data_IF_371596387841
#
_entry.id   IF_371596387841
#
_cell.length_a   1.000
_cell.length_b   1.000
_cell.length_c   1.000
_cell.angle_alpha   90.00
_cell.angle_beta   90.00
_cell.angle_gamma   90.00
#
_symmetry.space_group_name_H-M   'P 1'
#
loop_
_entity.id
_entity.type
_entity.pdbx_description
1 polymer ?
#
# COMPACT_ATOMS: atom_id res chain seq x y z
N UNK A 1 -7.69 14.32 -5.89
CA UNK A 1 -7.38 15.68 -6.19
C UNK A 1 -7.19 16.50 -4.85
N UNK A 2 -8.27 16.64 -4.21
CA UNK A 2 -8.69 17.73 -3.39
C UNK A 2 -7.32 17.83 -1.91
N UNK A 3 -6.74 17.01 -1.85
CA UNK A 3 -5.42 17.17 -0.92
C UNK A 3 -4.24 16.95 -1.91
N UNK A 4 -4.35 17.15 -2.73
CA UNK A 4 -3.13 16.79 -3.99
C UNK A 4 -1.33 18.27 -3.32
N UNK A 5 -0.63 17.99 -3.17
CA UNK A 5 0.53 18.72 -2.87
C UNK A 5 1.31 19.15 -4.08
N UNK A 6 1.00 20.08 -5.13
CA UNK A 6 2.08 20.49 -6.05
C UNK A 6 2.84 21.60 -5.50
N UNK A 7 4.29 21.26 -5.62
CA UNK A 7 5.32 22.09 -5.67
C UNK A 7 5.69 22.58 -7.08
N UNK A 8 5.99 24.17 -7.07
CA UNK A 8 6.24 24.66 -8.65
C UNK A 8 7.72 25.26 -8.14
N UNK A 9 8.55 24.95 -8.84
CA UNK A 9 9.69 25.18 -8.83
C UNK A 9 10.69 25.49 -9.91
N UNK A 10 10.69 26.81 -9.50
CA UNK A 10 11.08 28.13 -10.67
C UNK A 10 11.65 29.38 -9.90
N UNK A 11 12.74 30.06 -10.76
CA UNK A 11 13.72 30.89 -10.89
C UNK A 11 12.73 32.09 -11.10
N UNK A 12 11.69 32.22 -12.25
CA UNK A 12 11.24 32.93 -12.48
C UNK A 12 9.58 33.35 -12.27
N UNK A 13 9.54 34.34 -11.41
CA UNK A 13 8.66 34.68 -10.68
C UNK A 13 7.16 35.04 -11.86
N UNK A 14 7.21 35.06 -12.85
CA UNK A 14 5.87 35.36 -13.52
C UNK A 14 5.52 33.85 -14.12
N UNK A 15 6.21 33.04 -14.12
CA UNK A 15 5.87 31.76 -14.28
C UNK A 15 5.02 31.23 -13.47
N UNK A 16 5.73 31.26 -12.22
CA UNK A 16 5.15 30.99 -10.81
C UNK A 16 3.81 31.23 -10.71
N UNK A 17 3.29 32.89 -11.05
CA UNK A 17 2.28 33.28 -10.88
C UNK A 17 1.49 33.31 -11.92
N UNK A 18 1.79 33.17 -13.43
CA UNK A 18 0.72 32.65 -14.39
C UNK A 18 0.12 31.02 -14.38
N UNK A 19 1.10 30.14 -13.61
CA UNK A 19 0.73 29.05 -13.14
C UNK A 19 -0.18 28.82 -12.03
N UNK A 20 -0.02 29.69 -11.37
CA UNK A 20 -0.87 29.64 -9.50
C UNK A 20 -2.41 30.68 -10.07
N UNK A 21 -2.26 31.05 -10.84
CA UNK A 21 -3.66 32.26 -11.41
C UNK A 21 -4.35 30.58 -12.14
N UNK A 22 -3.76 30.49 -12.78
CA UNK A 22 -4.49 28.95 -13.73
C UNK A 22 -4.87 28.27 -13.42
N UNK A 23 -4.79 27.36 -11.94
CA UNK A 23 -5.36 26.67 -11.22
C UNK A 23 -6.21 27.12 -9.95
N UNK A 24 -6.82 28.62 -9.72
CA UNK A 24 -7.23 28.68 -9.42
C UNK A 24 -8.26 29.24 -10.16
N UNK A 25 -8.15 29.09 -11.38
CA UNK A 25 -9.72 29.01 -11.76
C UNK A 25 -10.50 27.54 -12.12
N UNK A 26 -9.53 26.58 -11.91
CA UNK A 26 -9.93 24.97 -11.56
C UNK A 26 -10.91 24.69 -10.83
N UNK A 27 -11.61 23.91 -10.43
CA UNK A 27 -12.93 23.56 -9.39
C UNK A 27 -12.03 22.81 -8.57
N UNK A 28 -10.87 21.97 -8.81
CA UNK A 28 -10.29 21.50 -7.76
C UNK A 28 -8.84 22.11 -7.63
N UNK A 29 -8.69 23.06 -6.72
CA UNK A 29 -7.47 23.64 -6.62
C UNK A 29 -7.04 22.38 -5.31
N UNK A 30 -5.46 22.22 -5.57
CA UNK A 30 -4.23 21.66 -5.22
C UNK A 30 -3.69 23.03 -3.78
N UNK A 31 -3.05 22.02 -2.95
CA UNK A 31 -2.15 23.05 -2.37
C UNK A 31 -0.82 23.14 -3.25
N UNK A 32 -0.94 24.57 -3.51
CA UNK A 32 0.14 25.00 -4.24
C UNK A 32 1.48 25.59 -3.70
N UNK A 33 2.32 25.01 -3.84
CA UNK A 33 3.90 25.67 -2.98
C UNK A 33 5.00 26.39 -3.78
N UNK A 34 5.03 27.15 -4.14
CA UNK A 34 6.36 27.84 -5.14
C UNK A 34 7.41 27.93 -4.54
N UNK A 35 8.77 27.80 -4.77
CA UNK A 35 9.76 27.67 -4.34
C UNK A 35 10.81 28.04 -5.06
N UNK A 36 11.96 28.72 -5.08
CA UNK A 36 12.89 28.88 -6.26
C UNK A 36 14.02 27.77 -5.79
N UNK A 37 15.03 27.71 -6.68
CA UNK A 37 15.89 26.48 -7.00
C UNK A 37 17.19 26.58 -6.19
N UNK A 38 16.93 27.80 -5.18
CA UNK A 38 17.59 28.11 -4.48
C UNK A 38 17.77 27.37 -2.79
N UNK A 39 16.32 27.45 -2.60
CA UNK A 39 15.31 27.41 -1.83
C UNK A 39 15.36 25.57 -1.54
N UNK A 40 15.50 25.11 -2.34
CA UNK A 40 15.14 23.42 -2.57
C UNK A 40 16.05 23.06 -2.30
N UNK A 41 15.95 22.05 -0.90
CA UNK A 41 16.73 20.96 -0.20
C UNK A 41 15.42 19.93 0.04
N UNK A 42 15.96 18.80 -0.20
CA UNK A 42 15.18 17.63 -0.21
C UNK A 42 14.75 17.04 1.14
N UNK A 43 15.41 17.54 2.18
CA UNK A 43 15.10 17.16 3.84
C UNK A 43 14.20 17.99 4.56
N UNK A 44 13.96 19.53 3.93
CA UNK A 44 12.80 20.04 4.02
C UNK A 44 11.47 20.47 3.18
N UNK A 45 12.11 19.32 2.11
CA UNK A 45 10.55 19.91 1.15
C UNK A 45 9.65 19.27 2.26
N UNK A 46 8.37 20.14 1.50
CA UNK A 46 6.55 19.41 1.81
C UNK A 46 6.61 18.03 1.15
N UNK A 47 6.05 17.13 2.01
CA UNK A 47 5.25 16.30 1.09
C UNK A 47 4.39 16.21 -0.31
N UNK A 48 4.82 16.22 -1.80
CA UNK A 48 4.65 16.40 -3.01
C UNK A 48 4.13 15.01 -3.76
N UNK A 49 2.95 15.27 -4.44
CA UNK A 49 2.27 14.79 -5.57
C UNK A 49 2.74 14.25 -6.85
N UNK A 50 3.12 15.83 -7.19
CA UNK A 50 3.25 16.17 -7.90
C UNK A 50 4.50 17.44 -7.97
N UNK A 51 5.64 17.31 -8.73
CA UNK A 51 6.93 19.09 -8.74
C UNK A 51 6.16 19.45 -10.21
N UNK A 52 6.41 20.41 -10.55
CA UNK A 52 6.64 21.21 -11.96
C UNK A 52 7.64 22.54 -11.96
N UNK A 53 8.44 22.19 -12.51
CA UNK A 53 9.84 22.62 -12.84
C UNK A 53 9.90 23.67 -13.82
N UNK A 54 9.76 24.87 -13.60
CA UNK A 54 9.44 25.89 -14.66
C UNK A 54 11.10 26.23 -15.30
N UNK A 55 11.55 27.47 -15.65
CA UNK A 55 12.73 27.74 -16.38
C UNK A 55 13.56 27.94 -15.29
N UNK A 56 14.72 27.78 -14.63
CA UNK A 56 16.23 27.43 -13.88
C UNK A 56 17.01 28.27 -14.14
N UNK A 57 17.77 28.32 -13.18
CA UNK A 57 19.41 28.84 -13.80
C UNK A 57 20.16 27.91 -14.09
N UNK A 58 21.25 27.98 -14.70
CA UNK A 58 21.88 27.00 -15.23
C UNK A 58 22.39 26.18 -14.21
N UNK A 59 22.81 25.08 -14.75
CA UNK A 59 22.79 23.62 -13.64
C UNK A 59 22.77 22.82 -12.27
N UNK A 60 20.79 23.78 -12.21
CA UNK A 60 20.27 23.09 -11.36
C UNK A 60 19.36 22.11 -11.31
N UNK A 61 18.77 22.02 -12.81
CA UNK A 61 17.68 21.27 -13.02
C UNK A 61 18.50 19.62 -12.70
N UNK A 62 19.60 19.05 -13.22
CA UNK A 62 19.63 17.94 -12.81
C UNK A 62 20.36 17.56 -11.03
N UNK A 63 20.46 18.34 -10.21
CA UNK A 63 20.46 18.56 -8.98
C UNK A 63 19.07 17.86 -8.33
N UNK A 64 18.78 19.05 -8.62
CA UNK A 64 16.51 18.94 -8.81
C UNK A 64 16.73 17.56 -8.82
N UNK A 65 16.50 17.34 -10.20
CA UNK A 65 15.95 16.13 -10.80
C UNK A 65 16.84 14.61 -9.52
N UNK A 66 17.83 14.39 -9.23
CA UNK A 66 18.85 13.50 -8.08
C UNK A 66 17.87 13.50 -7.43
N UNK A 67 17.61 14.27 -6.59
CA UNK A 67 17.02 15.07 -5.23
C UNK A 67 15.62 14.40 -5.03
N UNK A 68 14.92 14.28 -5.83
CA UNK A 68 13.19 14.29 -6.34
C UNK A 68 12.84 12.78 -6.10
N UNK A 69 12.07 12.52 -5.08
CA UNK A 69 11.38 10.87 -5.25
C UNK A 69 10.79 10.56 -6.16
N UNK A 70 11.24 9.12 -5.97
CA UNK A 70 10.59 8.47 -7.31
C UNK A 70 9.07 8.01 -7.04
N UNK A 71 8.80 8.55 -5.96
CA UNK A 71 7.02 8.47 -6.10
C UNK A 71 6.26 9.58 -6.98
N UNK A 72 6.69 10.21 -6.72
CA UNK A 72 6.10 12.06 -7.91
C UNK A 72 6.18 11.84 -8.62
N UNK A 73 5.09 12.75 -9.62
CA UNK A 73 5.20 12.96 -11.01
C UNK A 73 5.95 14.10 -10.91
N UNK A 74 6.50 14.21 -12.48
CA UNK A 74 7.50 15.41 -12.35
C UNK A 74 7.42 16.12 -13.75
N UNK A 75 7.07 17.31 -14.00
CA UNK A 75 6.78 17.98 -15.39
C UNK A 75 7.40 18.92 -15.37
N UNK A 76 8.65 19.11 -16.39
CA UNK A 76 9.60 19.99 -16.79
C UNK A 76 9.28 20.75 -17.57
N UNK A 77 9.05 22.42 -17.74
CA UNK A 77 8.45 23.76 -18.19
C UNK A 77 9.70 24.34 -19.04
N UNK A 78 10.55 23.96 -20.14
CA UNK A 78 11.61 24.04 -20.42
C UNK A 78 11.44 24.56 -21.79
N UNK A 79 12.62 25.55 -22.72
CA UNK A 79 12.14 25.50 -24.16
C UNK A 79 13.50 24.91 -24.18
N UNK A 80 13.27 23.94 -24.69
CA UNK A 80 14.62 22.67 -24.80
C UNK A 80 14.83 21.93 -26.25
N UNK A 81 15.91 21.35 -26.33
CA UNK A 81 16.21 20.71 -27.95
C UNK A 81 15.75 18.99 -27.07
N UNK A 82 15.46 18.41 -28.43
CA UNK A 82 14.45 17.07 -28.35
C UNK A 82 15.81 16.40 -28.09
N UNK A 83 17.14 16.04 -28.38
CA UNK A 83 17.87 15.36 -27.72
C UNK A 83 18.00 15.17 -25.81
N UNK A 84 18.53 16.76 -25.65
CA UNK A 84 18.63 17.02 -24.17
C UNK A 84 17.42 16.38 -23.30
N UNK A 85 16.07 16.20 -24.03
CA UNK A 85 15.05 15.74 -23.33
C UNK A 85 15.11 13.85 -23.37
N UNK A 86 15.67 13.80 -24.32
CA UNK A 86 15.51 11.77 -24.65
C UNK A 86 16.77 11.64 -23.49
N UNK A 87 17.79 12.23 -23.48
CA UNK A 87 19.15 11.96 -22.22
C UNK A 87 18.34 12.04 -20.83
N UNK A 88 17.54 13.06 -20.79
CA UNK A 88 16.67 13.35 -19.37
C UNK A 88 15.66 12.37 -18.70
N UNK A 89 14.77 11.74 -20.06
CA UNK A 89 13.80 10.71 -19.83
C UNK A 89 14.29 9.60 -19.42
N UNK A 90 15.01 9.35 -20.50
CA UNK A 90 16.19 7.76 -20.05
C UNK A 90 16.67 7.80 -18.72
N UNK A 91 17.08 8.92 -18.15
CA UNK A 91 17.30 9.11 -16.49
C UNK A 91 16.53 9.03 -15.76
N UNK A 92 15.13 9.82 -16.02
CA UNK A 92 14.28 9.78 -15.06
C UNK A 92 12.61 9.55 -16.47
N UNK A 93 12.38 8.16 -15.68
CA UNK A 93 11.53 8.13 -16.82
C UNK A 93 9.97 8.71 -15.91
N UNK A 94 9.76 9.07 -15.13
CA UNK A 94 8.74 9.62 -14.99
C UNK A 94 8.34 10.64 -15.41
N UNK A 95 9.41 12.26 -15.73
CA UNK A 95 9.55 13.32 -16.43
C UNK A 95 8.74 13.35 -17.08
N UNK A 96 7.79 14.29 -17.34
CA UNK A 96 7.16 14.71 -18.49
C UNK A 96 7.05 16.12 -18.86
N UNK A 97 7.68 16.75 -20.29
CA UNK A 97 8.55 17.36 -20.74
C UNK A 97 7.07 18.52 -21.16
N UNK A 98 6.40 19.27 -20.72
CA UNK A 98 5.77 20.68 -21.73
C UNK A 98 6.62 21.94 -21.93
N UNK A 99 6.38 21.83 -23.30
CA UNK A 99 7.49 23.10 -24.00
C UNK A 99 6.99 24.25 -23.61
N UNK A 100 7.23 25.03 -23.44
CA UNK A 100 7.10 26.85 -23.24
C UNK A 100 6.74 27.44 -24.43
N UNK A 101 5.73 26.95 -25.09
CA UNK A 101 5.02 27.86 -26.43
C UNK A 101 3.73 28.05 -25.82
N UNK A 102 2.96 28.82 -27.07
CA UNK A 102 1.56 29.20 -26.83
C UNK A 102 0.56 27.83 -26.25
N UNK A 103 0.06 28.73 -25.57
CA UNK A 103 -1.40 27.92 -24.52
C UNK A 103 -0.22 26.73 -23.67
N UNK A 104 0.63 26.69 -23.26
CA UNK A 104 1.04 26.06 -22.44
C UNK A 104 0.95 25.57 -21.47
N UNK A 105 0.27 26.42 -20.50
CA UNK A 105 -0.52 26.78 -19.53
C UNK A 105 -1.71 25.48 -19.11
N UNK A 106 -2.37 25.58 -20.23
CA UNK A 106 -3.55 24.99 -20.82
C UNK A 106 -2.97 23.41 -20.84
N UNK A 107 -1.98 22.93 -21.54
CA UNK A 107 -1.39 22.04 -21.98
C UNK A 107 -0.96 21.32 -20.34
N UNK A 108 0.10 22.12 -19.65
CA UNK A 108 0.28 21.80 -18.61
C UNK A 108 -0.64 21.42 -17.49
N UNK A 109 -1.93 22.08 -17.76
CA UNK A 109 -2.99 21.48 -16.45
C UNK A 109 -3.67 20.99 -16.73
N UNK A 110 -3.70 20.17 -17.87
CA UNK A 110 -4.05 18.96 -18.64
C UNK A 110 -3.07 17.74 -17.91
N UNK A 111 -2.12 18.01 -18.71
CA UNK A 111 -0.51 17.26 -18.15
C UNK A 111 -0.74 16.38 -16.72
N UNK A 112 -0.69 17.94 -15.97
CA UNK A 112 -0.65 17.60 -14.18
C UNK A 112 -1.95 17.12 -13.77
N UNK A 113 -3.03 17.30 -14.43
CA UNK A 113 -4.28 17.03 -13.79
C UNK A 113 -4.16 14.81 -13.78
N UNK A 114 -3.75 14.56 -15.48
CA UNK A 114 -3.80 13.46 -15.44
C UNK A 114 -2.67 12.85 -14.47
N UNK A 115 -1.16 13.32 -13.84
CA UNK A 115 -0.39 13.00 -13.54
C UNK A 115 -0.49 12.92 -12.04
N UNK A 116 -1.55 13.80 -12.10
CA UNK A 116 -2.16 13.58 -10.39
C UNK A 116 -3.02 12.21 -10.03
N UNK A 117 -3.88 11.97 -11.43
CA UNK A 117 -4.17 10.49 -11.43
C UNK A 117 -4.10 9.52 -11.10
N UNK A 118 -2.80 9.85 -12.29
CA UNK A 118 -1.85 8.42 -12.36
C UNK A 118 -1.29 8.05 -10.61
N UNK A 119 -0.67 9.26 -10.09
CA UNK A 119 -0.16 9.01 -8.52
C UNK A 119 -0.67 8.60 -7.59
N UNK A 120 -2.10 8.86 -7.69
CA UNK A 120 -2.83 8.68 -6.85
C UNK A 120 -3.28 7.02 -7.15
N UNK A 121 -3.79 6.72 -8.38
CA UNK A 121 -4.29 5.46 -8.71
C UNK A 121 -2.75 4.13 -8.43
N UNK A 122 -2.02 5.06 -8.55
CA UNK A 122 -0.41 3.87 -8.22
C UNK A 122 -0.22 3.84 -6.22
N UNK A 123 -0.62 5.23 -6.07
CA UNK A 123 -0.46 4.91 -3.86
C UNK A 123 -1.64 4.04 -3.90
N UNK A 124 -2.93 3.83 -4.29
CA UNK A 124 -4.01 3.34 -4.41
C UNK A 124 -4.06 1.86 -4.55
N UNK A 125 -3.17 1.40 -5.34
CA UNK A 125 -2.29 -0.01 -5.98
C UNK A 125 -1.13 -0.48 -4.83
N UNK A 126 -0.67 0.24 -4.63
CA UNK A 126 0.43 -0.17 -3.69
C UNK A 126 -0.01 -0.64 -2.72
N UNK A 127 -1.50 0.12 -1.60
CA UNK A 127 -1.77 -0.17 -0.23
C UNK A 127 -2.64 -0.90 -0.43
N UNK A 128 -3.19 -1.30 -1.26
CA UNK A 128 -4.07 -2.79 -1.94
C UNK A 128 -3.22 -4.03 -2.01
N UNK A 129 -2.18 -3.68 -2.82
CA UNK A 129 -1.15 -4.68 -2.49
C UNK A 129 -0.41 -5.04 -1.44
N UNK A 130 -0.12 -4.57 -0.55
CA UNK A 130 0.31 -4.46 0.58
C UNK A 130 -0.58 -5.36 1.85
N UNK A 131 -1.80 -4.54 1.86
CA UNK A 131 -3.07 -5.67 2.25
C UNK A 131 -3.40 -6.42 2.03
N UNK A 132 -3.27 -7.35 0.58
CA UNK A 132 -3.77 -8.51 0.07
C UNK A 132 -2.08 -9.11 0.60
N UNK A 133 -0.83 -8.82 0.57
CA UNK A 133 0.32 -9.85 1.01
C UNK A 133 0.03 -10.30 2.06
N UNK A 134 -0.20 -8.73 3.43
CA UNK A 134 -0.84 -9.27 4.82
C UNK A 134 -1.74 -10.51 5.07
N UNK A 135 -2.46 -10.06 3.94
CA UNK A 135 -3.81 -11.55 4.03
C UNK A 135 -3.23 -12.30 3.52
N UNK A 136 -2.64 -12.18 2.78
CA UNK A 136 -2.13 -14.14 2.29
C UNK A 136 -1.02 -14.70 3.10
N UNK A 137 -0.70 -13.75 3.78
CA UNK A 137 0.53 -14.45 4.98
C UNK A 137 -0.49 -15.11 5.99
N UNK A 138 -1.43 -14.12 6.95
CA UNK A 138 -2.47 -14.92 7.06
C UNK A 138 -3.24 -16.25 7.08
N UNK A 139 -3.10 -15.87 5.47
CA UNK A 139 -4.08 -17.42 5.18
C UNK A 139 -3.16 -18.60 4.71
N UNK A 140 -1.85 -18.17 5.11
CA UNK A 140 -0.74 -19.24 4.78
C UNK A 140 -0.51 -19.87 6.22
N UNK A 141 -0.41 -19.19 7.15
CA UNK A 141 -0.34 -19.63 8.60
C UNK A 141 -1.96 -20.66 8.90
N UNK A 142 -2.93 -19.81 8.89
CA UNK A 142 -4.62 -20.36 8.85
C UNK A 142 -4.10 -22.13 8.18
N UNK A 143 -3.51 -21.61 7.00
CA UNK A 143 -3.42 -23.50 6.11
C UNK A 143 -2.70 -24.22 6.68
N UNK A 144 -1.08 -23.91 7.01
CA UNK A 144 -0.72 -24.27 8.20
C UNK A 144 -1.30 -25.44 9.43
N UNK A 145 -1.69 -24.11 10.37
CA UNK A 145 -2.53 -24.58 11.66
C UNK A 145 -3.41 -25.53 10.87
N UNK A 146 -4.56 -25.89 10.26
CA UNK A 146 -4.96 -26.74 9.77
C UNK A 146 -4.99 -28.13 9.27
N UNK A 147 -3.50 -28.04 8.78
CA UNK A 147 -2.58 -29.05 8.25
C UNK A 147 -2.25 -29.81 9.46
N UNK A 148 -1.64 -29.07 10.68
CA UNK A 148 -1.04 -29.65 11.42
C UNK A 148 -1.83 -29.63 12.81
N UNK A 149 -3.29 -29.36 12.34
CA UNK A 149 -4.41 -29.96 13.58
C UNK A 149 -4.58 -31.46 14.21
N UNK A 150 -4.22 -32.29 13.21
CA UNK A 150 -3.86 -33.89 13.45
C UNK A 150 -2.60 -34.14 14.36
N UNK A 151 -1.88 -33.83 13.61
CA UNK A 151 -0.57 -33.77 14.98
C UNK A 151 -0.88 -33.21 15.95
N UNK A 152 -1.37 -32.45 16.36
CA UNK A 152 -1.03 -31.76 17.54
C UNK A 152 -2.11 -32.32 17.97
N UNK A 153 -3.73 -32.65 17.92
CA UNK A 153 -4.15 -33.43 18.44
C UNK A 153 -3.70 -34.23 18.92
N UNK A 154 -3.21 -35.63 18.39
CA UNK A 154 -2.80 -36.15 18.50
C UNK A 154 -1.21 -36.29 19.85
N UNK A 155 -0.64 -35.44 19.50
CA UNK A 155 0.21 -34.75 21.15
C UNK A 155 -0.44 -34.76 21.92
N UNK A 156 -1.49 -33.71 21.88
CA UNK A 156 -2.58 -33.50 23.54
C UNK A 156 -2.76 -34.93 23.72
N UNK A 157 -3.84 -35.50 23.05
CA UNK A 157 -4.51 -37.03 23.45
C UNK A 157 -2.93 -38.14 24.02
N UNK A 158 -1.94 -37.88 23.78
CA UNK A 158 -1.14 -38.31 24.36
C UNK A 158 -0.45 -37.71 26.09
N UNK A 159 -0.11 -36.65 25.76
CA UNK A 159 -0.29 -36.11 27.14
C UNK A 159 -0.87 -35.70 27.74
N UNK A 160 -2.50 -36.03 27.62
CA UNK A 160 -3.79 -35.76 28.62
C UNK A 160 -3.62 -37.27 29.02
N UNK A 161 -3.57 -38.61 28.24
CA UNK A 161 -3.58 -39.82 28.83
C UNK A 161 -2.27 -40.19 29.77
N UNK A 162 -0.98 -39.64 29.17
CA UNK A 162 -0.05 -39.81 30.47
C UNK A 162 -0.58 -38.92 31.78
N UNK A 163 -0.83 -37.70 31.35
CA UNK A 163 -1.26 -37.65 32.89
C UNK A 163 -2.37 -37.65 33.57
N UNK A 164 -3.13 -38.64 33.04
CA UNK A 164 -4.71 -39.01 33.49
C UNK A 164 -3.75 -40.78 34.21
N UNK A 165 -3.08 -41.37 33.19
CA UNK A 165 -2.17 -42.18 34.22
C UNK A 165 -1.76 -41.91 35.44
N UNK A 166 -0.81 -41.35 35.44
CA UNK A 166 0.31 -40.78 36.18
C UNK A 166 -0.79 -40.28 37.84
N UNK A 167 -1.83 -39.91 37.39
CA UNK A 167 -2.80 -38.96 38.07
C UNK A 167 -3.73 -40.34 39.25
N UNK A 168 -3.67 -42.07 38.07
CA UNK A 168 -4.64 -43.14 38.97
C UNK A 168 -3.62 -43.53 40.09
N UNK A 169 -2.40 -43.13 39.77
CA UNK A 169 -1.88 -44.12 40.69
C UNK A 169 -0.59 -43.04 41.62
N UNK A 170 -1.66 -42.52 42.63
CA UNK A 170 -0.79 -41.17 43.64
C UNK A 170 0.13 -41.71 44.49
N UNK A 171 0.33 -43.38 44.72
CA UNK A 171 0.86 -43.98 45.76
C UNK A 171 2.47 -43.45 45.60
N UNK A 172 3.25 -43.54 44.48
CA UNK A 172 4.83 -43.33 43.66
C UNK A 172 5.16 -41.72 43.69
N UNK A 173 3.96 -40.65 43.74
CA UNK A 173 4.39 -39.30 43.44
C UNK A 173 4.62 -38.14 44.48
N UNK A 174 5.34 -37.73 44.76
CA UNK A 174 4.75 -36.43 45.97
C UNK A 174 3.32 -35.44 45.46
N UNK A 175 3.46 -34.68 46.13
CA UNK A 175 2.49 -33.98 46.43
C UNK A 175 2.75 -32.84 45.21
N UNK A 176 3.87 -32.28 45.28
CA UNK A 176 4.28 -31.42 44.09
C UNK A 176 4.29 -31.87 43.10
N UNK A 177 4.67 -33.24 42.87
CA UNK A 177 4.48 -33.67 41.19
C UNK A 177 3.08 -33.42 41.01
N UNK A 178 2.32 -34.27 41.89
CA UNK A 178 0.68 -34.06 41.31
C UNK A 178 0.41 -33.20 40.78
N UNK A 179 1.01 -31.90 41.64
CA UNK A 179 0.01 -30.60 41.61
C UNK A 179 0.86 -29.99 40.11
N UNK A 180 1.68 -30.49 39.74
CA UNK A 180 2.55 -30.41 38.22
C UNK A 180 1.60 -30.88 37.27
N UNK A 181 1.41 -32.49 37.60
CA UNK A 181 0.65 -33.13 36.78
C UNK A 181 -0.50 -32.67 36.19
N UNK A 182 -1.22 -32.15 36.93
CA UNK A 182 -2.70 -31.62 37.59
C UNK A 182 -2.59 -30.16 36.26
N UNK A 183 -1.54 -28.99 36.60
CA UNK A 183 -1.53 -28.04 35.66
C UNK A 183 -1.10 -28.30 34.66
N UNK A 184 0.02 -29.17 33.64
CA UNK A 184 -0.43 -30.04 32.31
C UNK A 184 -1.25 -30.32 31.96
N UNK A 185 -2.23 -31.09 32.69
CA UNK A 185 -3.20 -31.82 32.33
C UNK A 185 -4.58 -30.85 32.09
N UNK A 186 -4.75 -29.52 32.93
CA UNK A 186 -5.60 -28.35 32.57
C UNK A 186 -4.97 -27.90 31.36
N UNK A 187 -3.70 -27.47 31.34
CA UNK A 187 -3.04 -26.87 30.02
C UNK A 187 -3.06 -27.32 28.95
N UNK A 188 -3.26 -28.77 29.17
CA UNK A 188 -3.43 -29.85 27.49
C UNK A 188 -4.57 -29.35 27.04
N UNK A 189 -5.62 -29.16 27.71
CA UNK A 189 -7.05 -29.52 27.48
C UNK A 189 -7.45 -27.88 27.24
N UNK A 190 -6.80 -27.14 28.06
CA UNK A 190 -6.73 -25.74 27.28
C UNK A 190 -6.37 -25.69 25.61
N UNK A 191 -5.20 -26.15 25.09
CA UNK A 191 -4.70 -26.20 24.14
C UNK A 191 -5.81 -26.81 23.19
N UNK A 192 -6.43 -27.94 23.66
CA UNK A 192 -7.51 -28.72 22.72
C UNK A 192 -8.46 -27.52 22.66
N UNK A 193 -9.23 -27.06 23.37
CA UNK A 193 -9.97 -25.90 23.12
C UNK A 193 -9.67 -25.20 22.08
N UNK A 194 -8.72 -24.75 22.30
CA UNK A 194 -7.90 -23.57 21.51
C UNK A 194 -8.18 -24.01 20.20
N UNK A 195 -7.65 -25.28 20.00
CA UNK A 195 -7.18 -26.26 18.75
C UNK A 195 -8.96 -26.30 17.73
N UNK A 196 -9.68 -26.57 18.72
CA UNK A 196 -11.80 -26.61 18.48
C UNK A 196 -11.83 -25.52 17.74
N UNK A 197 -11.71 -24.27 18.56
CA UNK A 197 -11.99 -23.09 18.13
C UNK A 197 -11.65 -22.69 16.89
N UNK A 198 -10.31 -22.73 16.52
CA UNK A 198 -9.89 -22.49 15.33
C UNK A 198 -10.42 -23.51 14.01
N UNK A 199 -10.95 -24.83 14.18
CA UNK A 199 -11.51 -25.59 13.41
C UNK A 199 -12.87 -25.34 13.18
N UNK A 200 -13.25 -24.76 14.28
CA UNK A 200 -14.80 -24.05 14.28
C UNK A 200 -14.47 -22.59 13.13
N UNK A 201 -13.44 -21.92 13.49
CA UNK A 201 -13.58 -20.84 12.56
C UNK A 201 -13.37 -21.01 10.97
N UNK A 202 -12.50 -22.08 10.91
CA UNK A 202 -12.37 -22.18 9.74
C UNK A 202 -13.33 -23.01 9.05
N UNK A 203 -14.62 -23.82 9.14
CA UNK A 203 -15.63 -24.45 8.77
C UNK A 203 -16.33 -22.96 8.67
N UNK A 204 -16.60 -22.37 9.51
CA UNK A 204 -17.98 -20.76 9.23
C UNK A 204 -17.20 -20.03 8.00
N UNK A 205 -15.69 -19.57 8.36
CA UNK A 205 -15.37 -19.20 6.77
C UNK A 205 -15.31 -19.51 5.43
N UNK A 206 -15.24 -21.07 5.52
CA UNK A 206 -15.58 -22.04 4.15
C UNK A 206 -17.29 -21.45 4.23
N UNK A 207 -18.17 -21.89 4.65
CA UNK A 207 -19.39 -21.73 4.52
C UNK A 207 -19.51 -19.97 3.84
N UNK A 208 -19.26 -19.20 4.77
CA UNK A 208 -19.50 -17.99 4.25
C UNK A 208 -19.43 -17.52 3.00
N UNK A 209 -17.43 -17.93 2.73
CA UNK A 209 -17.51 -18.66 0.91
C UNK A 209 -18.26 -18.71 -0.05
N UNK A 210 -18.52 -20.00 0.17
CA UNK A 210 -19.66 -20.70 -0.70
C UNK A 210 -20.91 -19.70 -0.10
N UNK A 211 -21.39 -19.50 0.23
CA UNK A 211 -22.77 -18.41 0.48
C UNK A 211 -22.40 -17.41 -0.42
N UNK A 212 -21.15 -16.30 -0.23
CA UNK A 212 -21.12 -15.08 -1.14
C UNK A 212 -20.61 -15.95 -2.47
N UNK A 213 -20.05 -16.76 -3.19
CA UNK A 213 -20.36 -17.36 -4.31
C UNK A 213 -21.61 -17.80 -5.21
N UNK A 214 -22.27 -18.54 -4.63
CA UNK A 214 -23.72 -18.54 -5.02
C UNK A 214 -24.71 -17.32 -5.29
N UNK A 215 -24.46 -16.07 -4.24
CA UNK A 215 -25.22 -14.98 -4.79
C UNK A 215 -24.56 -14.48 -5.85
N UNK A 216 -23.59 -14.48 -6.46
CA UNK A 216 -22.76 -13.80 -7.38
C UNK A 216 -22.89 -14.86 -8.32
N UNK A 217 -23.33 -15.88 -8.43
CA UNK A 217 -23.78 -16.68 -9.65
C UNK A 217 -25.48 -16.34 -9.61
N UNK A 218 -25.95 -16.20 -8.89
CA UNK A 218 -27.28 -15.82 -9.02
C UNK A 218 -27.76 -14.59 -9.54
N UNK A 219 -26.69 -13.62 -8.81
CA UNK A 219 -27.00 -12.10 -9.70
C UNK A 219 -26.64 -12.09 -11.36
N UNK A 220 -25.92 -12.92 -11.74
CA UNK A 220 -25.14 -12.45 -12.96
C UNK A 220 -26.33 -13.23 -14.41
N UNK A 221 -26.98 -14.18 -14.27
CA UNK A 221 -28.06 -14.48 -15.63
C UNK A 221 -28.63 -13.48 -16.19
N UNK A 222 -28.84 -12.30 -15.77
CA UNK A 222 -29.32 -11.20 -16.84
C UNK A 222 -29.01 -10.37 -17.87
N UNK A 223 -27.21 -10.83 -17.75
CA UNK A 223 -26.28 -9.81 -18.56
C UNK A 223 -26.33 -10.50 -19.97
N UNK A 224 -27.35 -11.56 -20.51
CA UNK A 224 -26.50 -12.74 -21.95
C UNK A 224 -27.67 -12.45 -22.88
N UNK A 225 -29.33 -12.12 -22.09
CA UNK A 225 -30.20 -11.83 -23.20
C UNK A 225 -30.91 -10.84 -23.73
N UNK A 226 -29.86 -9.64 -24.25
CA UNK A 226 -30.17 -8.69 -25.31
C UNK A 226 -29.01 -8.63 -26.63
N UNK A 227 -29.24 -9.32 -27.40
CA UNK A 227 -28.50 -8.94 -29.07
C UNK A 227 -29.41 -8.76 -29.74
#
# INVERSE_FOLDING_TARGET
>A
MRHANIVILTDETEFARLLTACWQGERQMPAITVLGSDLWNKQEAPAHDLVVIGPLREGRLTGILRSLDSGAAVILCAQGDLRELAELRAGYPRLVHVPLREDWAQTLLLVAGESLRRAEATKLLRQAERSAAESANYATLGRYMLEMKHSVNNALTGVLGNAELLLFEPGQLSAQSLEQIKTIHSMALRLHEIMQRFSSLASEMREAEKASQAETEAASPDAVSRR
#
